data_IF_466356191709
#
_entry.id   IF_466356191709
#
_cell.length_a   1.000
_cell.length_b   1.000
_cell.length_c   1.000
_cell.angle_alpha   90.00
_cell.angle_beta   90.00
_cell.angle_gamma   90.00
#
_symmetry.space_group_name_H-M   'P 1'
#
loop_
_entity.id
_entity.type
_entity.pdbx_description
1 polymer ?
#
# COMPACT_ATOMS: atom_id res chain seq x y z
N UNK A 1 18.16 -1.86 15.45
CA UNK A 1 17.86 -1.90 14.06
C UNK A 1 18.56 -0.73 13.68
N UNK A 2 18.94 -0.63 12.57
CA UNK A 2 19.54 0.24 11.96
C UNK A 2 18.31 1.39 11.31
N UNK A 3 18.52 2.50 11.04
CA UNK A 3 17.16 3.66 10.77
C UNK A 3 17.54 4.05 9.13
N UNK A 4 16.92 3.08 8.45
CA UNK A 4 17.67 3.35 7.20
C UNK A 4 17.04 4.57 6.50
N UNK A 5 16.00 4.99 6.79
CA UNK A 5 14.57 5.59 6.47
C UNK A 5 14.91 7.18 7.17
N UNK A 6 16.09 7.29 8.03
CA UNK A 6 15.69 8.56 8.75
C UNK A 6 15.94 9.72 7.65
N UNK A 7 14.64 10.71 8.27
CA UNK A 7 15.37 11.78 7.24
C UNK A 7 13.77 11.35 5.80
N UNK A 8 13.59 10.39 6.20
CA UNK A 8 12.48 10.32 4.83
C UNK A 8 10.98 9.90 5.29
N UNK A 9 10.38 10.51 4.38
CA UNK A 9 8.78 10.72 5.31
C UNK A 9 7.54 9.71 3.92
N UNK A 10 7.18 8.84 4.72
CA UNK A 10 5.87 7.88 4.08
C UNK A 10 4.78 8.57 4.33
N UNK A 11 3.41 8.11 3.11
CA UNK A 11 2.77 8.05 2.81
C UNK A 11 1.85 6.68 2.36
N UNK A 12 1.09 6.00 3.81
CA UNK A 12 0.75 4.77 3.36
C UNK A 12 -1.00 5.30 3.51
N UNK A 13 -1.55 5.14 2.12
CA UNK A 13 -3.19 4.55 2.29
C UNK A 13 -4.01 3.53 2.88
N UNK A 14 -5.12 4.01 3.69
CA UNK A 14 -5.52 2.57 4.21
C UNK A 14 -4.97 2.18 5.58
N UNK A 15 -4.21 3.01 6.33
CA UNK A 15 -3.13 2.54 7.13
C UNK A 15 -3.57 2.37 8.62
N UNK A 16 -4.93 2.94 8.93
CA UNK A 16 -5.91 2.82 9.84
C UNK A 16 -5.91 1.54 11.04
N UNK A 17 -5.35 -0.08 9.89
CA UNK A 17 -5.62 -1.17 10.57
C UNK A 17 -4.95 -2.19 9.60
N UNK A 18 -4.68 -3.43 10.29
CA UNK A 18 -3.65 -4.53 9.57
C UNK A 18 -2.68 -4.38 8.59
N UNK A 19 -2.84 -4.63 7.62
CA UNK A 19 -1.36 -4.28 6.67
C UNK A 19 -0.94 -3.12 6.60
N UNK A 20 -1.94 -1.85 6.15
CA UNK A 20 -1.85 -0.85 6.51
C UNK A 20 -1.00 -0.02 7.33
N UNK A 21 -1.87 -0.61 9.09
CA UNK A 21 -1.11 -0.50 10.27
C UNK A 21 0.28 -0.84 10.26
N UNK A 22 0.38 -2.24 10.13
CA UNK A 22 2.18 -2.88 10.15
C UNK A 22 2.80 -2.25 9.35
N UNK A 23 2.62 -2.00 8.15
CA UNK A 23 3.43 -1.28 7.17
C UNK A 23 4.12 -0.17 7.98
N UNK A 24 2.88 1.28 8.37
CA UNK A 24 2.94 2.43 9.01
C UNK A 24 4.24 2.34 10.14
N UNK A 25 3.71 1.39 10.78
CA UNK A 25 4.87 0.65 12.34
C UNK A 25 6.04 -0.01 11.59
N UNK A 26 6.30 -0.42 10.78
CA UNK A 26 7.47 -0.94 10.02
C UNK A 26 8.29 0.16 9.53
N UNK A 27 8.04 1.22 8.81
CA UNK A 27 8.86 2.34 7.78
C UNK A 27 9.12 3.17 9.41
N UNK A 28 8.44 3.95 10.17
CA UNK A 28 8.47 4.28 11.80
C UNK A 28 9.93 3.50 12.25
N UNK A 29 9.81 2.19 12.12
CA UNK A 29 11.04 1.07 12.70
C UNK A 29 11.80 1.88 12.12
N UNK A 30 11.99 1.70 10.54
CA UNK A 30 13.20 2.05 10.07
C UNK A 30 13.39 3.44 10.11
N UNK A 31 12.67 4.44 10.68
CA UNK A 31 13.17 5.68 10.78
C UNK A 31 12.60 7.04 10.12
N UNK A 32 11.34 6.72 9.16
CA UNK A 32 11.07 7.41 8.39
C UNK A 32 9.31 8.03 8.94
N UNK A 33 9.53 9.17 8.72
CA UNK A 33 7.76 10.20 9.01
C UNK A 33 6.75 8.93 8.64
N UNK A 34 5.43 9.42 9.03
CA UNK A 34 4.68 8.54 8.04
C UNK A 34 3.25 9.52 8.00
N UNK A 35 2.82 9.35 6.90
CA UNK A 35 1.32 10.09 7.17
C UNK A 35 0.42 8.75 6.69
N UNK A 36 -0.54 9.01 8.03
CA UNK A 36 -1.41 7.65 8.24
C UNK A 36 -2.73 7.94 7.18
N UNK A 37 -3.11 7.40 6.82
CA UNK A 37 -4.67 7.75 6.00
C UNK A 37 -5.51 6.65 6.16
N UNK A 38 -6.71 7.04 6.27
CA UNK A 38 -7.92 6.44 6.61
C UNK A 38 -9.17 6.98 5.83
N UNK A 39 -10.26 6.38 5.41
CA UNK A 39 -11.46 7.00 4.96
C UNK A 39 -12.55 7.79 5.99
N UNK A 40 -12.84 6.87 6.81
CA UNK A 40 -13.71 6.82 8.26
C UNK A 40 -13.68 6.52 9.15
N UNK A 41 -12.45 5.71 9.44
CA UNK A 41 -12.21 4.96 11.64
C UNK A 41 -11.27 6.43 11.63
N UNK A 42 -11.25 7.51 12.15
CA UNK A 42 -10.02 8.09 12.48
C UNK A 42 -9.23 7.58 13.73
N UNK A 43 -10.62 7.17 14.45
CA UNK A 43 -9.52 6.59 15.81
C UNK A 43 -8.56 5.37 15.47
N UNK A 44 -8.81 4.80 14.60
CA UNK A 44 -7.74 3.77 14.01
C UNK A 44 -6.81 4.46 13.45
N UNK A 45 -6.57 5.56 12.94
CA UNK A 45 -5.96 6.41 12.27
C UNK A 45 -5.03 6.82 13.07
N UNK A 46 -5.60 7.45 14.39
CA UNK A 46 -4.97 8.54 15.23
C UNK A 46 -3.85 6.65 16.62
N UNK A 47 -4.84 5.37 16.73
CA UNK A 47 -3.97 4.46 17.06
C UNK A 47 -2.90 3.91 16.42
N UNK A 48 -3.04 3.91 14.94
CA UNK A 48 -1.86 3.81 14.10
C UNK A 48 -0.50 5.09 14.47
N UNK A 49 -0.79 6.33 14.35
CA UNK A 49 -0.14 7.29 14.59
C UNK A 49 0.52 7.63 15.77
N UNK A 50 -0.07 6.75 17.00
CA UNK A 50 0.37 7.01 18.04
C UNK A 50 1.38 5.85 18.11
N UNK A 51 1.45 4.48 17.78
CA UNK A 51 2.43 3.29 17.51
C UNK A 51 3.43 3.78 16.76
N UNK A 52 3.38 4.95 15.74
CA UNK A 52 4.54 5.45 14.84
C UNK A 52 5.08 6.11 15.53
N UNK A 53 4.98 7.34 16.24
CA UNK A 53 5.42 8.21 17.12
C UNK A 53 6.24 7.33 18.46
N UNK A 54 5.65 6.37 18.92
CA UNK A 54 6.73 5.69 19.79
C UNK A 54 7.64 5.29 19.49
N UNK A 55 8.04 5.14 17.90
CA UNK A 55 9.31 4.92 17.54
C UNK A 55 10.63 6.45 17.35
N UNK A 56 10.08 7.44 17.98
CA UNK A 56 10.90 8.49 17.68
C UNK A 56 11.09 9.31 16.53
N UNK A 57 9.71 9.27 15.70
CA UNK A 57 9.59 9.42 14.39
C UNK A 57 8.10 10.61 14.57
N UNK A 58 7.72 11.54 13.71
CA UNK A 58 6.66 12.29 13.17
C UNK A 58 5.51 11.16 12.73
N UNK A 59 4.35 11.55 13.13
CA UNK A 59 3.25 11.09 12.31
C UNK A 59 1.98 11.98 11.93
N UNK A 60 1.19 12.07 10.93
CA UNK A 60 0.42 12.67 10.27
C UNK A 60 -0.82 12.15 10.29
N UNK A 61 -1.85 11.85 10.75
CA UNK A 61 -3.49 11.64 10.70
C UNK A 61 -3.87 12.60 9.16
N UNK A 62 -3.94 12.13 8.07
CA UNK A 62 -4.72 12.64 7.21
C UNK A 62 -5.98 11.83 6.53
N UNK A 63 -6.92 12.33 6.77
CA UNK A 63 -8.27 11.68 6.58
C UNK A 63 -8.94 11.94 5.30
N UNK A 64 -9.03 11.21 4.29
CA UNK A 64 -9.95 11.31 3.50
C UNK A 64 -9.84 9.77 2.53
N UNK A 65 -10.99 9.65 1.40
CA UNK A 65 -11.38 8.74 0.31
C UNK A 65 -10.37 8.62 -0.66
N UNK A 66 -9.73 7.67 -0.78
CA UNK A 66 -8.77 7.58 -2.16
C UNK A 66 -9.53 7.33 -3.50
N UNK A 67 -10.99 7.51 -2.99
CA UNK A 67 -11.80 7.34 -4.68
C UNK A 67 -12.08 8.66 -5.25
N UNK A 68 -12.34 9.81 -3.80
CA UNK A 68 -12.61 11.15 -4.30
C UNK A 68 -11.26 11.88 -4.68
N UNK A 69 -11.60 12.80 -5.68
CA UNK A 69 -10.55 13.18 -6.33
C UNK A 69 -9.68 14.29 -5.18
N UNK A 70 -10.99 15.22 -4.83
CA UNK A 70 -10.92 16.32 -3.80
C UNK A 70 -10.22 16.36 -2.80
N UNK A 71 -10.32 15.46 -2.10
CA UNK A 71 -10.17 14.17 -0.83
C UNK A 71 -8.24 14.51 -0.81
N UNK A 72 -7.86 13.56 -2.24
CA UNK A 72 -6.95 13.26 -1.98
C UNK A 72 -5.92 14.41 -2.67
N UNK A 73 -6.44 15.09 -3.62
CA UNK A 73 -5.44 16.82 -3.51
C UNK A 73 -5.82 17.16 -2.27
N UNK A 74 -6.76 17.48 -1.27
CA UNK A 74 -6.41 17.86 0.07
C UNK A 74 -5.12 17.05 1.07
N UNK A 75 -5.62 16.15 0.89
CA UNK A 75 -4.39 15.01 2.05
C UNK A 75 -3.01 15.42 1.31
N UNK A 76 -3.07 15.55 0.06
CA UNK A 76 -1.54 15.18 -0.71
C UNK A 76 -1.04 16.60 -0.78
N UNK A 77 -2.12 18.01 -0.59
CA UNK A 77 -1.20 19.34 -0.08
C UNK A 77 -1.07 19.26 1.23
N UNK A 78 -1.44 18.47 2.23
CA UNK A 78 -1.23 18.62 3.32
C UNK A 78 -0.50 17.74 3.74
N UNK A 79 -0.14 16.75 2.97
CA UNK A 79 1.32 16.26 3.55
C UNK A 79 2.55 16.78 3.33
N UNK A 80 2.60 17.69 1.63
CA UNK A 80 3.78 18.11 1.29
C UNK A 80 3.81 19.42 2.11
N UNK A 81 2.74 20.32 2.60
CA UNK A 81 3.16 21.32 3.51
C UNK A 81 3.70 20.70 4.94
N UNK A 82 3.15 19.73 5.22
CA UNK A 82 3.89 19.58 7.09
C UNK A 82 5.18 19.08 6.30
N UNK A 83 5.63 18.31 5.59
CA UNK A 83 6.67 17.43 5.13
C UNK A 83 7.77 18.11 4.21
N UNK A 84 7.36 18.50 3.52
CA UNK A 84 8.26 19.45 2.58
C UNK A 84 8.36 18.45 0.79
N UNK A 85 8.28 17.01 0.93
CA UNK A 85 8.40 15.76 0.36
C UNK A 85 7.87 14.37 1.12
N UNK A 86 7.21 13.62 0.16
CA UNK A 86 6.64 12.38 0.18
C UNK A 86 7.96 11.22 -0.32
N UNK A 87 8.90 10.74 -0.02
CA UNK A 87 9.95 10.23 -0.56
C UNK A 87 9.36 8.73 -0.77
N UNK A 88 8.42 8.06 0.25
CA UNK A 88 8.04 6.93 0.10
C UNK A 88 6.28 6.33 -0.09
N UNK A 89 5.66 6.50 -1.27
CA UNK A 89 3.83 5.96 -1.40
C UNK A 89 4.09 4.33 -1.22
N UNK A 90 3.03 4.33 -0.84
CA UNK A 90 2.54 3.12 0.01
C UNK A 90 0.90 3.10 -0.58
N UNK A 91 0.25 2.64 -1.60
CA UNK A 91 -0.74 2.42 -1.78
C UNK A 91 -1.31 1.20 -1.69
N UNK A 92 -1.97 1.05 -0.44
CA UNK A 92 -2.28 -0.04 0.37
C UNK A 92 -4.03 0.04 -0.33
N UNK A 93 -4.65 1.04 0.13
CA UNK A 93 -5.95 1.54 0.02
C UNK A 93 -6.93 0.31 -0.95
N UNK A 94 -7.87 -0.32 -0.22
CA UNK A 94 -8.37 -0.78 -1.33
C UNK A 94 -10.32 -0.95 -0.75
N UNK A 95 -10.95 -1.64 -1.45
CA UNK A 95 -12.91 -1.98 -1.03
C UNK A 95 -12.21 -2.78 -1.86
N UNK A 96 -13.09 -4.42 -1.19
CA UNK A 96 -12.91 -5.61 -1.59
C UNK A 96 -15.09 -6.29 -1.44
N UNK A 97 -15.72 -5.82 -2.18
CA UNK A 97 -16.58 -6.35 -2.27
C UNK A 97 -17.39 -7.33 -3.12
N UNK A 98 -17.90 -8.46 -2.66
CA UNK A 98 -18.43 -9.49 -3.84
C UNK A 98 -19.71 -9.25 -4.24
N UNK A 99 -20.16 -9.27 -5.63
CA UNK A 99 -21.10 -9.64 -6.23
C UNK A 99 -21.14 -10.02 -7.21
N UNK A 100 -22.28 -10.70 -7.77
CA UNK A 100 -22.62 -11.49 -9.38
C UNK A 100 -22.60 -10.10 -10.03
N UNK A 101 -21.26 -10.61 -11.39
CA UNK A 101 -21.68 -10.03 -12.23
C UNK A 101 -22.22 -9.23 -13.05
N UNK A 102 -23.10 -9.91 -14.00
CA UNK A 102 -24.64 -9.67 -13.89
C UNK A 102 -25.57 -8.94 -12.93
N UNK A 103 -25.38 -8.56 -11.65
CA UNK A 103 -26.29 -7.72 -10.76
C UNK A 103 -25.23 -6.44 -10.37
N UNK A 104 -24.21 -6.23 -11.25
CA UNK A 104 -22.82 -5.14 -10.54
C UNK A 104 -23.43 -3.68 -11.49
N UNK A 105 -24.13 -2.65 -10.71
CA UNK A 105 -23.56 -1.66 -11.26
C UNK A 105 -22.50 -0.76 -11.69
N UNK A 106 -22.52 0.22 -12.33
CA UNK A 106 -21.24 1.20 -12.66
C UNK A 106 -20.86 1.55 -11.56
N UNK A 107 -21.75 1.97 -10.10
CA UNK A 107 -21.13 2.38 -8.86
C UNK A 107 -20.67 1.66 -8.14
N UNK A 108 -21.06 0.01 -8.02
CA UNK A 108 -20.15 -1.23 -7.30
C UNK A 108 -18.84 -1.44 -8.53
N UNK A 109 -18.28 -0.83 -9.81
CA UNK A 109 -17.47 -1.19 -10.37
C UNK A 109 -16.44 0.46 -10.02
N UNK A 110 -17.42 1.47 -10.43
CA UNK A 110 -16.37 2.32 -9.82
C UNK A 110 -16.03 2.44 -8.55
N UNK A 111 -16.33 2.20 -7.80
CA UNK A 111 -16.56 2.38 -6.38
C UNK A 111 -15.35 1.39 -5.87
N UNK A 112 -14.90 0.15 -6.55
CA UNK A 112 -13.52 -0.26 -6.56
C UNK A 112 -12.51 0.25 -6.92
N UNK A 113 -12.55 0.41 -8.26
CA UNK A 113 -11.20 0.84 -9.15
C UNK A 113 -10.94 2.08 -8.94
N UNK A 114 -11.96 3.42 -8.53
CA UNK A 114 -11.47 4.44 -8.38
C UNK A 114 -10.42 4.32 -6.86
N UNK A 115 -10.88 3.28 -5.97
CA UNK A 115 -10.11 3.34 -4.86
C UNK A 115 -8.66 2.60 -4.79
N UNK A 116 -8.41 1.70 -5.52
CA UNK A 116 -7.11 1.28 -5.83
C UNK A 116 -6.60 1.43 -6.87
N UNK A 117 -7.22 2.06 -7.85
CA UNK A 117 -6.32 2.41 -9.46
C UNK A 117 -6.60 3.13 -9.82
N UNK A 118 -7.47 4.36 -9.48
CA UNK A 118 -7.52 5.93 -9.44
C UNK A 118 -6.65 6.14 -8.74
N UNK A 119 -6.90 5.90 -7.63
CA UNK A 119 -6.35 6.89 -6.44
C UNK A 119 -4.63 6.32 -6.40
N UNK A 120 -4.08 5.05 -6.86
CA UNK A 120 -2.92 4.96 -6.61
C UNK A 120 -2.03 5.90 -7.92
N UNK A 121 -3.17 6.04 -8.68
CA UNK A 121 -2.28 7.02 -9.87
C UNK A 121 -2.48 8.69 -9.37
N UNK A 122 -3.96 8.79 -8.37
CA UNK A 122 -3.68 9.89 -8.29
C UNK A 122 -2.57 10.71 -7.55
N UNK A 123 -2.29 9.72 -6.38
CA UNK A 123 -1.26 9.82 -5.22
C UNK A 123 0.28 9.98 -5.97
N UNK A 124 0.25 8.72 -7.09
CA UNK A 124 1.93 8.61 -7.44
C UNK A 124 2.24 10.21 -8.52
N UNK A 125 0.98 10.47 -8.85
CA UNK A 125 1.15 12.00 -9.91
C UNK A 125 1.39 13.32 -8.66
N UNK A 126 0.65 12.91 -7.05
CA UNK A 126 1.01 14.60 -6.67
C UNK A 126 2.67 14.10 -6.07
N UNK A 127 2.79 12.96 -5.61
CA UNK A 127 4.48 12.56 -5.35
C UNK A 127 5.49 12.97 -6.30
N UNK A 128 5.57 12.00 -7.41
CA UNK A 128 6.34 12.13 -8.22
C UNK A 128 7.28 13.42 -8.20
N UNK A 129 6.63 14.43 -8.66
CA UNK A 129 7.61 15.79 -8.87
C UNK A 129 8.73 16.35 -7.69
N UNK A 130 8.06 15.64 -5.95
CA UNK A 130 9.20 15.79 -5.29
C UNK A 130 10.47 14.90 -5.34
N UNK A 131 9.79 13.28 -5.83
CA UNK A 131 10.95 12.59 -5.53
C UNK A 131 12.06 12.38 -7.24
N UNK A 132 11.57 12.80 -8.14
CA UNK A 132 11.87 13.86 -8.99
C UNK A 132 12.79 14.72 -9.00
N UNK A 133 12.47 15.43 -8.29
CA UNK A 133 13.59 16.62 -8.10
C UNK A 133 15.11 16.33 -6.67
N UNK A 134 14.64 15.67 -5.98
CA UNK A 134 15.49 14.63 -5.10
C UNK A 134 16.44 13.54 -6.11
N UNK A 135 16.07 13.05 -6.59
CA UNK A 135 16.58 12.00 -7.42
C UNK A 135 16.62 10.87 -6.98
N UNK A 136 15.71 10.45 -5.76
CA UNK A 136 14.80 9.63 -5.42
C UNK A 136 13.46 9.35 -4.57
N UNK A 137 13.21 7.74 -4.90
CA UNK A 137 11.65 7.46 -4.52
C UNK A 137 11.74 6.23 -4.49
N UNK A 138 10.67 5.52 -3.90
CA UNK A 138 9.90 4.36 -4.05
C UNK A 138 8.50 4.47 -4.05
N UNK A 139 7.62 3.81 -5.10
CA UNK A 139 6.73 3.59 -4.98
C UNK A 139 6.10 1.88 -4.83
N UNK A 140 5.42 2.04 -3.42
CA UNK A 140 4.92 0.28 -3.72
C UNK A 140 3.39 0.26 -3.56
N UNK A 141 2.95 -0.27 -4.22
CA UNK A 141 1.70 -0.89 -5.09
C UNK A 141 1.33 -2.22 -4.16
N UNK A 142 -0.18 -2.14 -3.97
CA UNK A 142 -0.62 -3.40 -3.56
C UNK A 142 -1.72 -4.12 -4.60
N UNK A 143 -0.99 -4.67 -5.39
CA UNK A 143 -1.52 -5.49 -6.45
C UNK A 143 -2.54 -6.90 -5.47
N UNK A 144 -1.78 -8.21 -5.77
CA UNK A 144 -2.60 -8.99 -4.62
C UNK A 144 -2.81 -10.55 -5.63
N UNK A 145 -2.99 -11.70 -4.82
CA UNK A 145 -2.87 -12.61 -5.87
C UNK A 145 -4.08 -13.08 -6.91
N UNK A 146 -4.90 -12.30 -6.57
CA UNK A 146 -6.55 -11.72 -7.39
C UNK A 146 -6.03 -11.00 -8.51
N UNK A 147 -5.00 -10.56 -8.84
CA UNK A 147 -4.68 -9.92 -10.07
C UNK A 147 -4.08 -11.06 -10.81
N UNK A 148 -3.38 -12.33 -10.84
CA UNK A 148 -2.63 -13.83 -11.09
C UNK A 148 -4.19 -14.45 -11.58
N UNK A 149 -5.14 -14.56 -10.49
CA UNK A 149 -6.08 -16.12 -10.56
C UNK A 149 -7.68 -15.45 -11.07
N UNK A 150 -7.76 -13.87 -10.92
CA UNK A 150 -9.26 -13.09 -10.93
C UNK A 150 -9.99 -13.61 -9.94
N UNK A 151 -10.96 -13.40 -9.30
CA UNK A 151 -11.70 -13.10 -7.95
C UNK A 151 -13.18 -13.36 -8.31
N UNK A 152 -13.96 -14.22 -7.99
CA UNK A 152 -15.00 -14.85 -8.02
C UNK A 152 -16.10 -13.77 -7.20
N UNK A 153 -16.95 -13.13 -8.25
CA UNK A 153 -18.21 -12.13 -7.93
C UNK A 153 -17.05 -10.74 -7.50
N UNK A 154 -15.98 -10.61 -8.05
CA UNK A 154 -14.66 -9.89 -7.87
C UNK A 154 -14.47 -9.22 -8.73
N UNK A 155 -15.30 -9.03 -10.37
CA UNK A 155 -14.56 -8.33 -11.50
C UNK A 155 -13.65 -6.93 -11.47
N UNK A 156 -14.34 -5.98 -10.69
CA UNK A 156 -13.70 -4.66 -10.50
C UNK A 156 -12.29 -4.91 -9.93
N UNK A 157 -12.37 -5.60 -8.52
CA UNK A 157 -10.95 -5.99 -7.80
C UNK A 157 -10.30 -7.02 -8.40
N UNK A 158 -10.36 -7.65 -9.52
CA UNK A 158 -9.42 -8.66 -10.30
C UNK A 158 -8.93 -7.30 -11.44
N UNK A 159 -9.97 -6.32 -12.03
CA UNK A 159 -9.39 -5.74 -13.03
C UNK A 159 -8.99 -4.60 -12.54
N UNK A 160 -8.89 -3.83 -11.69
CA UNK A 160 -8.10 -2.65 -10.78
C UNK A 160 -7.01 -2.92 -10.06
N UNK A 161 -6.83 -4.42 -9.34
CA UNK A 161 -5.48 -5.00 -8.98
C UNK A 161 -4.34 -5.19 -10.13
N UNK A 162 -5.21 -5.88 -11.63
CA UNK A 162 -4.13 -6.00 -12.88
C UNK A 162 -3.65 -4.66 -13.20
N UNK A 163 -4.69 -3.36 -13.43
CA UNK A 163 -4.60 -1.86 -13.46
C UNK A 163 -3.22 -1.54 -13.25
N UNK A 164 -2.95 -2.49 -11.44
CA UNK A 164 -2.48 -1.42 -10.41
C UNK A 164 -0.77 -1.90 -11.15
N UNK A 165 -1.07 -3.04 -11.39
CA UNK A 165 0.28 -4.07 -11.55
C UNK A 165 1.14 -3.42 -13.07
N UNK A 166 -0.06 -3.05 -14.15
CA UNK A 166 0.25 -2.19 -15.09
C UNK A 166 0.71 -0.75 -14.99
N UNK A 167 0.29 -0.28 -14.25
CA UNK A 167 0.85 1.25 -13.34
C UNK A 167 1.69 1.41 -13.05
N UNK A 168 1.97 0.40 -12.02
CA UNK A 168 3.99 -0.19 -11.49
C UNK A 168 4.43 -0.49 -12.13
N UNK A 169 4.73 -0.78 -13.94
CA UNK A 169 5.54 -1.24 -14.47
C UNK A 169 5.77 0.17 -15.66
N UNK A 170 4.66 0.76 -15.81
CA UNK A 170 4.65 2.48 -16.19
C UNK A 170 5.71 2.74 -15.21
N UNK A 171 4.95 3.23 -14.51
CA UNK A 171 6.10 4.26 -13.50
C UNK A 171 7.62 3.79 -13.01
N UNK A 172 7.89 2.34 -13.13
CA UNK A 172 9.18 2.01 -12.98
C UNK A 172 9.89 2.22 -14.21
N UNK A 173 9.53 2.18 -15.85
CA UNK A 173 9.59 2.41 -16.90
C UNK A 173 10.38 3.46 -17.00
N UNK A 174 9.16 4.81 -16.95
CA UNK A 174 9.33 6.25 -16.81
C UNK A 174 10.11 6.68 -15.95
N UNK A 175 10.87 6.26 -14.55
CA UNK A 175 11.08 7.10 -13.90
C UNK A 175 12.10 6.14 -12.92
N UNK A 176 12.95 5.18 -13.52
CA UNK A 176 13.82 4.41 -12.92
C UNK A 176 15.33 5.24 -12.95
N UNK A 177 15.42 5.81 -14.05
CA UNK A 177 16.51 6.56 -14.23
C UNK A 177 16.78 8.25 -13.67
N UNK A 178 15.89 8.32 -12.81
CA UNK A 178 15.33 9.24 -12.01
C UNK A 178 15.43 8.95 -10.52
N UNK A 179 16.08 7.62 -10.31
CA UNK A 179 16.26 6.81 -9.05
C UNK A 179 15.07 6.79 -8.25
N UNK A 180 14.12 6.46 -8.74
CA UNK A 180 12.66 6.10 -8.27
C UNK A 180 12.33 5.13 -8.57
N UNK A 181 11.78 3.93 -7.71
CA UNK A 181 11.81 2.41 -7.81
C UNK A 181 10.11 2.18 -7.73
N UNK A 182 9.64 1.55 -8.44
CA UNK A 182 8.04 1.29 -8.67
C UNK A 182 7.95 -0.16 -8.60
N UNK A 183 6.81 -0.73 -7.72
CA UNK A 183 7.36 -2.11 -7.47
C UNK A 183 5.20 -2.79 -6.61
N UNK A 184 5.26 -3.72 -7.18
CA UNK A 184 3.87 -4.46 -6.38
C UNK A 184 3.87 -5.24 -5.65
N UNK A 185 3.73 -5.35 -4.08
CA UNK A 185 3.10 -6.41 -3.53
C UNK A 185 2.16 -7.53 -3.36
N UNK A 186 2.21 -8.22 -3.76
CA UNK A 186 1.00 -9.24 -3.57
C UNK A 186 0.86 -10.64 -2.34
N UNK A 187 0.33 -9.76 -1.69
CA UNK A 187 -0.16 -10.64 -0.13
C UNK A 187 -0.84 -12.00 -0.56
N UNK A 188 -0.25 -13.22 0.16
CA UNK A 188 -1.71 -14.26 0.15
C UNK A 188 -2.46 -13.83 1.28
N UNK A 189 -3.16 -15.06 1.95
CA UNK A 189 -4.00 -15.07 2.93
C UNK A 189 -3.39 -14.49 4.04
N UNK A 190 -3.58 -13.63 4.66
CA UNK A 190 -3.39 -12.76 6.11
C UNK A 190 -3.99 -12.27 6.78
N UNK A 191 -3.66 -12.71 7.97
CA UNK A 191 -4.65 -13.12 9.24
C UNK A 191 -4.92 -11.21 9.97
N UNK A 192 -6.17 -10.80 10.50
CA UNK A 192 -6.19 -9.88 10.74
C UNK A 192 -5.38 -9.36 11.85
N UNK A 193 -5.20 -8.03 12.56
CA UNK A 193 -4.79 -7.93 13.46
C UNK A 193 -5.22 -8.56 14.61
N UNK A 194 -4.63 -9.48 15.41
CA UNK A 194 -5.04 -10.36 16.80
C UNK A 194 -5.59 -11.56 16.19
N UNK A 195 -5.73 -12.22 14.65
CA UNK A 195 -6.49 -13.26 14.41
C UNK A 195 -5.51 -14.33 14.26
N UNK A 196 -6.47 -15.25 14.50
CA UNK A 196 -6.00 -16.86 14.10
C UNK A 196 -5.32 -16.98 12.94
N UNK A 197 -3.85 -17.52 12.97
CA UNK A 197 -2.86 -17.66 11.82
C UNK A 197 -3.49 -19.14 11.54
N UNK A 198 -3.74 -19.94 12.12
CA UNK A 198 -4.29 -21.21 11.75
C UNK A 198 -5.17 -21.72 11.75
N UNK A 199 -6.55 -20.68 11.24
CA UNK A 199 -7.74 -21.05 10.63
C UNK A 199 -7.26 -22.26 9.45
N UNK A 200 -8.33 -23.55 9.97
CA UNK A 200 -7.52 -25.11 9.31
C UNK A 200 -8.88 -24.56 8.38
N UNK A 201 -9.81 -23.40 7.84
CA UNK A 201 -10.60 -23.44 6.77
C UNK A 201 -9.55 -22.50 5.57
N UNK A 202 -8.73 -22.46 6.52
CA UNK A 202 -7.83 -20.97 5.63
C UNK A 202 -6.54 -21.72 4.82
N UNK A 203 -6.13 -22.48 6.06
CA UNK A 203 -4.77 -22.77 5.54
C UNK A 203 -4.17 -24.25 5.02
N UNK A 204 -5.20 -24.92 5.15
CA UNK A 204 -5.37 -25.84 4.06
C UNK A 204 -4.71 -25.43 2.62
N UNK A 205 -4.68 -24.74 1.85
CA UNK A 205 -4.69 -24.10 0.95
C UNK A 205 -3.17 -23.36 0.33
N UNK A 206 -2.52 -23.00 1.76
CA UNK A 206 -1.19 -22.28 1.73
C UNK A 206 -0.34 -23.39 1.98
N UNK A 207 0.99 -23.47 1.24
CA UNK A 207 2.05 -24.67 1.24
C UNK A 207 3.04 -23.73 2.42
N UNK A 208 3.06 -23.10 3.17
CA UNK A 208 3.78 -22.49 3.73
C UNK A 208 3.08 -23.36 5.25
N UNK A 209 1.81 -23.81 5.47
CA UNK A 209 0.99 -24.83 6.63
C UNK A 209 0.58 -23.14 7.60
N UNK A 210 0.84 -22.29 7.23
CA UNK A 210 0.17 -21.02 8.34
C UNK A 210 -0.16 -19.84 7.13
N UNK A 211 -1.48 -18.66 7.89
CA UNK A 211 -1.51 -17.61 7.35
C UNK A 211 -0.56 -16.67 7.18
N UNK A 212 -0.10 -15.62 6.88
CA UNK A 212 1.11 -14.64 7.27
C UNK A 212 0.20 -13.91 7.91
N UNK A 213 0.67 -12.51 8.34
CA UNK A 213 0.50 -11.41 9.25
C UNK A 213 0.78 -10.13 8.74
N UNK A 214 0.09 -9.56 9.05
CA UNK A 214 0.75 -7.73 8.79
C UNK A 214 2.27 -7.31 8.77
N UNK A 215 3.30 -8.27 9.83
CA UNK A 215 4.10 -7.84 9.73
C UNK A 215 5.28 -8.62 8.66
N UNK A 216 4.46 -9.78 7.86
CA UNK A 216 5.44 -10.66 7.26
C UNK A 216 5.17 -9.64 6.11
N UNK A 217 4.28 -8.94 5.73
CA UNK A 217 4.00 -7.76 4.31
C UNK A 217 4.69 -6.86 4.85
N UNK A 218 4.72 -6.07 5.46
CA UNK A 218 5.75 -5.28 6.12
C UNK A 218 7.34 -5.31 6.69
N UNK A 219 7.54 -6.40 6.34
CA UNK A 219 8.66 -6.64 6.18
C UNK A 219 9.38 -6.55 4.72
N UNK A 220 8.76 -7.23 4.08
CA UNK A 220 8.96 -6.89 2.53
C UNK A 220 8.67 -5.54 2.08
N UNK A 221 7.59 -4.65 2.26
CA UNK A 221 7.56 -3.33 2.28
C UNK A 221 8.91 -2.70 2.46
N UNK A 222 8.97 -2.88 3.93
CA UNK A 222 10.76 -2.38 4.74
C UNK A 222 11.78 -2.55 3.38
N UNK A 223 11.89 -3.71 3.08
CA UNK A 223 12.79 -3.83 1.82
C UNK A 223 12.81 -3.12 0.71
N UNK A 224 11.72 -3.26 0.24
CA UNK A 224 11.37 -2.39 -1.04
C UNK A 224 11.73 -0.74 -1.06
N UNK A 225 11.21 -0.20 0.42
CA UNK A 225 11.39 1.03 1.19
C UNK A 225 13.00 1.49 0.74
N UNK A 226 13.71 0.52 1.19
CA UNK A 226 14.87 0.84 1.50
C UNK A 226 16.01 1.14 0.58
N UNK A 227 17.07 1.62 0.66
CA UNK A 227 18.22 1.85 -0.25
C UNK A 227 18.48 0.39 -0.90
N UNK A 228 18.79 -0.67 -0.47
CA UNK A 228 18.96 -1.82 -0.82
C UNK A 228 18.54 -2.61 -1.68
N UNK A 229 16.98 -2.26 -1.83
CA UNK A 229 16.14 -2.06 -3.33
C UNK A 229 16.51 -1.50 -4.14
N UNK A 230 17.29 -0.68 -4.55
CA UNK A 230 17.52 0.28 -5.63
C UNK A 230 17.76 0.02 -6.80
N UNK A 231 18.02 -1.25 -7.26
CA UNK A 231 17.72 -2.16 -8.40
C UNK A 231 16.29 -3.04 -8.46
N UNK A 232 15.43 -3.64 -7.73
CA UNK A 232 14.71 -3.98 -7.43
C UNK A 232 13.40 -2.75 -7.98
N UNK A 233 12.90 -3.04 -9.15
CA UNK A 233 11.88 -2.19 -9.89
C UNK A 233 11.15 -3.04 -10.75
N UNK A 234 9.81 -2.25 -10.92
CA UNK A 234 9.12 -3.02 -12.25
C UNK A 234 8.42 -4.54 -11.64
N UNK A 235 8.82 -4.53 -10.30
CA UNK A 235 8.15 -6.48 -10.24
C UNK A 235 7.33 -6.64 -9.24
N UNK A 236 6.37 -7.25 -9.49
CA UNK A 236 5.08 -7.98 -8.57
C UNK A 236 6.18 -8.83 -7.42
N UNK A 237 6.14 -8.71 -6.10
CA UNK A 237 6.49 -9.72 -5.36
C UNK A 237 5.75 -10.00 -4.88
N UNK A 238 5.24 -12.10 -4.49
CA UNK A 238 4.56 -12.57 -3.65
C UNK A 238 4.82 -12.78 -2.54
N UNK A 239 4.05 -12.38 -1.30
CA UNK A 239 3.97 -12.53 0.26
C UNK A 239 2.57 -13.33 0.30
N UNK A 240 3.03 -14.42 -0.11
CA UNK A 240 1.74 -15.41 0.31
C UNK A 240 2.11 -16.84 0.33
N UNK A 241 2.84 -16.86 1.27
CA UNK A 241 3.22 -18.71 1.49
C UNK A 241 3.62 -19.23 0.75
N UNK A 242 3.68 -19.44 -0.61
CA UNK A 242 3.60 -20.49 -1.76
C UNK A 242 1.98 -20.43 -2.21
N UNK A 243 0.96 -19.77 -2.03
CA UNK A 243 -0.29 -19.97 -2.08
C UNK A 243 -0.51 -19.85 -4.03
N UNK A 244 0.43 -18.87 -4.59
CA UNK A 244 0.39 -18.91 -5.99
C UNK A 244 1.75 -18.61 -6.77
N UNK A 245 2.33 -19.39 -7.30
CA UNK A 245 3.57 -19.07 -7.80
C UNK A 245 3.47 -18.41 -8.88
#
# INVERSE_FOLDING_TARGET
>A
MDRTLTGKTAFVSGSGQNIGRGVAVRLAQLGANVVVNGSSNTQACEGTATAVRAHGVEAMVAMGDMSNAQDVERITKAALAQFGAIDILVNNAARRPHKPFLEMSDDDWNGVVDVALTGSFRTARAFLPGMVEQGWGRIINFAGMKAIKGYYEGAPISAAKHGVWGLTKALSTEFASKGITANAISPGQIAKDGGDTQDPKRVGSIPAGFMGTSEDIAAAVGYLASPEARFVTGQMIAVNGGETT
#
